data_IF_193996546029
#
_entry.id   IF_193996546029
#
_cell.length_a   1.000
_cell.length_b   1.000
_cell.length_c   1.000
_cell.angle_alpha   90.00
_cell.angle_beta   90.00
_cell.angle_gamma   90.00
#
_symmetry.space_group_name_H-M   'P 1'
#
loop_
_entity.id
_entity.type
_entity.pdbx_description
1 polymer ?
#
# COMPACT_ATOMS: atom_id res chain seq x y z
N UNK A 1 -8.16 -22.71 -3.05
CA UNK A 1 -7.87 -23.39 -1.28
C UNK A 1 -8.56 -24.80 -1.18
N UNK A 2 -7.81 -25.73 -0.91
CA UNK A 2 -8.45 -26.73 -0.97
C UNK A 2 -8.55 -27.29 0.72
N UNK A 3 -8.13 -26.77 1.56
CA UNK A 3 -8.60 -26.69 3.02
C UNK A 3 -8.98 -25.12 4.08
N UNK A 4 -10.19 -24.14 3.32
CA UNK A 4 -10.19 -23.06 4.28
C UNK A 4 -9.51 -22.87 5.40
N UNK A 5 -9.55 -23.80 6.07
CA UNK A 5 -10.17 -24.04 7.97
C UNK A 5 -8.27 -23.89 8.58
N UNK A 6 -7.50 -24.38 7.48
CA UNK A 6 -5.79 -24.22 8.07
C UNK A 6 -5.72 -22.67 7.05
N UNK A 7 -6.38 -21.76 7.02
CA UNK A 7 -5.78 -20.66 6.73
C UNK A 7 -5.53 -19.59 8.17
N UNK A 8 -6.60 -19.78 9.05
CA UNK A 8 -6.34 -19.35 10.41
C UNK A 8 -5.90 -19.73 11.38
N UNK A 9 -5.30 -21.09 11.34
CA UNK A 9 -4.77 -21.12 12.49
C UNK A 9 -3.41 -20.46 13.05
N UNK A 10 -2.90 -21.35 14.42
CA UNK A 10 -1.77 -20.06 14.78
C UNK A 10 -0.37 -20.86 13.75
N UNK A 11 -0.63 -21.89 12.99
CA UNK A 11 0.57 -21.83 11.90
C UNK A 11 -0.35 -22.29 10.62
N UNK A 12 -1.31 -21.37 10.64
CA UNK A 12 -2.06 -21.35 9.22
C UNK A 12 -1.15 -20.75 8.47
N UNK A 13 -1.36 -20.56 7.02
CA UNK A 13 -0.97 -19.74 6.01
C UNK A 13 -0.62 -18.67 6.07
N UNK A 14 -1.92 -17.79 6.65
CA UNK A 14 -1.49 -16.28 7.11
C UNK A 14 -0.41 -15.84 8.51
N UNK A 15 -0.43 -16.42 9.42
CA UNK A 15 0.33 -16.47 10.22
C UNK A 15 1.67 -16.65 9.68
N UNK A 16 2.29 -18.06 9.29
CA UNK A 16 3.24 -18.28 8.61
C UNK A 16 4.11 -17.10 7.28
N UNK A 17 3.14 -17.07 6.69
CA UNK A 17 3.20 -16.06 5.59
C UNK A 17 3.74 -14.55 5.88
N UNK A 18 3.21 -14.05 6.82
CA UNK A 18 3.11 -12.91 7.91
C UNK A 18 4.37 -12.74 8.65
N UNK A 19 4.97 -14.34 9.16
CA UNK A 19 6.24 -14.33 10.13
C UNK A 19 7.54 -14.30 8.68
N UNK A 20 7.25 -14.98 7.60
CA UNK A 20 8.03 -14.85 6.75
C UNK A 20 8.59 -13.53 6.04
N UNK A 21 7.32 -12.71 5.78
CA UNK A 21 7.55 -11.41 5.28
C UNK A 21 7.93 -10.26 5.94
N UNK A 22 8.04 -10.18 7.81
CA UNK A 22 8.26 -9.62 8.63
C UNK A 22 10.11 -10.33 8.71
N UNK A 23 10.21 -11.07 8.51
CA UNK A 23 11.73 -11.79 8.72
C UNK A 23 12.28 -11.08 7.46
N UNK A 24 11.76 -11.17 6.32
CA UNK A 24 12.83 -11.01 5.33
C UNK A 24 12.93 -9.23 5.42
N UNK A 25 11.63 -8.13 5.29
CA UNK A 25 11.50 -6.89 5.44
C UNK A 25 12.90 -6.67 6.36
N UNK A 26 12.79 -6.94 7.78
CA UNK A 26 13.55 -6.91 9.42
C UNK A 26 14.89 -7.17 8.66
N UNK A 27 15.87 -8.30 7.66
CA UNK A 27 16.89 -8.37 7.73
C UNK A 27 16.95 -7.74 6.64
N UNK A 28 16.43 -7.41 5.36
CA UNK A 28 16.57 -6.13 4.17
C UNK A 28 16.82 -5.21 5.11
N UNK A 29 15.90 -4.55 6.17
CA UNK A 29 16.77 -3.12 6.80
C UNK A 29 17.18 -3.35 7.15
N UNK A 30 17.43 -4.15 8.34
CA UNK A 30 19.02 -4.56 9.04
C UNK A 30 20.66 -4.34 8.45
N UNK A 31 20.52 -5.47 7.33
CA UNK A 31 22.15 -5.19 6.70
C UNK A 31 21.49 -3.88 6.04
N UNK A 32 20.72 -3.38 5.05
CA UNK A 32 20.93 -2.11 4.74
C UNK A 32 21.24 -0.98 5.53
N UNK A 33 20.94 -0.85 6.44
CA UNK A 33 21.20 -0.02 7.67
C UNK A 33 22.76 -0.10 7.74
N UNK A 34 23.43 -1.40 8.39
CA UNK A 34 24.89 -1.71 8.12
C UNK A 34 25.48 -1.30 7.14
N UNK A 35 24.87 -1.28 6.16
CA UNK A 35 26.12 -0.71 4.46
C UNK A 35 26.11 0.39 4.37
N UNK A 36 25.04 1.31 4.87
CA UNK A 36 25.12 2.45 4.05
C UNK A 36 25.17 3.15 5.39
N UNK A 37 24.65 2.77 6.20
CA UNK A 37 24.96 3.87 7.87
C UNK A 37 24.24 5.11 7.65
N UNK A 38 24.65 6.62 8.12
CA UNK A 38 23.85 7.13 7.85
C UNK A 38 24.00 8.29 6.81
N UNK A 39 24.98 7.90 5.56
CA UNK A 39 25.03 7.86 4.08
C UNK A 39 24.13 7.41 3.49
N UNK A 40 22.78 7.32 3.90
CA UNK A 40 21.86 6.51 3.35
C UNK A 40 21.46 7.51 2.48
N UNK A 41 21.24 7.56 1.57
CA UNK A 41 20.19 8.47 0.55
C UNK A 41 18.72 7.73 0.95
N UNK A 42 17.72 8.69 1.64
CA UNK A 42 16.49 8.43 1.76
C UNK A 42 15.55 8.48 1.01
N UNK A 43 14.68 7.82 1.17
CA UNK A 43 13.79 7.56 -0.17
C UNK A 43 13.46 5.80 -0.32
N UNK A 44 14.40 5.28 -0.22
CA UNK A 44 14.42 3.65 -0.82
C UNK A 44 15.74 2.97 -0.40
N UNK A 45 16.10 2.06 -0.02
CA UNK A 45 17.52 0.93 -0.10
C UNK A 45 18.18 1.29 -1.61
N UNK A 46 17.60 0.66 -2.81
CA UNK A 46 17.62 0.42 -4.05
C UNK A 46 18.26 1.67 -5.30
N UNK A 47 17.83 2.78 -4.25
CA UNK A 47 18.42 4.19 -4.74
C UNK A 47 20.19 4.24 -4.43
N UNK A 48 20.19 3.58 -2.92
CA UNK A 48 21.75 3.79 -2.69
C UNK A 48 22.98 2.47 -3.27
N UNK A 49 22.42 1.67 -3.88
CA UNK A 49 22.98 0.22 -4.54
C UNK A 49 23.95 0.81 -5.36
N UNK A 50 25.46 0.70 -5.59
CA UNK A 50 26.67 1.05 -6.08
C UNK A 50 26.13 0.82 -7.51
N UNK A 51 26.64 1.44 -8.71
CA UNK A 51 26.23 1.69 -9.80
C UNK A 51 27.44 0.68 -10.92
N UNK A 52 28.47 0.81 -10.08
CA UNK A 52 29.83 0.58 -10.63
C UNK A 52 30.04 -1.10 -10.40
N UNK A 53 29.64 -1.65 -9.59
CA UNK A 53 29.08 -3.15 -9.81
C UNK A 53 28.48 -4.06 -10.34
N UNK A 54 28.47 -5.02 -11.05
CA UNK A 54 27.55 -6.28 -11.48
C UNK A 54 26.44 -6.36 -10.97
N UNK A 55 26.74 -6.53 -9.31
CA UNK A 55 26.00 -7.49 -8.88
C UNK A 55 24.65 -5.88 -8.84
N UNK A 56 25.09 -5.17 -8.20
CA UNK A 56 24.37 -3.79 -8.09
C UNK A 56 23.79 -3.66 -9.30
N UNK A 57 23.84 -3.49 -10.40
CA UNK A 57 23.65 -3.59 -11.79
C UNK A 57 22.36 -4.54 -11.95
N UNK A 58 22.82 -5.77 -11.64
CA UNK A 58 21.96 -6.26 -12.44
C UNK A 58 20.54 -6.61 -11.34
N UNK A 59 20.93 -5.97 -10.03
CA UNK A 59 19.32 -6.05 -9.00
C UNK A 59 18.43 -4.89 -9.43
N UNK A 60 19.21 -3.54 -9.98
CA UNK A 60 18.49 -3.03 -10.44
C UNK A 60 17.76 -3.12 -11.49
N UNK A 61 18.26 -3.41 -12.29
CA UNK A 61 17.37 -4.21 -13.62
C UNK A 61 16.70 -5.18 -13.57
N UNK A 62 16.88 -5.84 -12.23
CA UNK A 62 15.46 -7.08 -11.69
C UNK A 62 14.40 -6.22 -11.29
N UNK A 63 14.30 -5.37 -10.41
CA UNK A 63 13.39 -4.55 -9.92
C UNK A 63 12.99 -3.50 -10.98
N UNK A 64 13.68 -2.63 -11.70
CA UNK A 64 12.81 -2.28 -13.03
C UNK A 64 12.19 -3.35 -13.96
N UNK A 65 12.57 -4.62 -14.20
CA UNK A 65 11.56 -5.41 -14.99
C UNK A 65 10.53 -5.87 -14.14
N UNK A 66 10.32 -6.34 -12.52
CA UNK A 66 9.58 -6.87 -11.78
C UNK A 66 8.66 -5.52 -11.56
N UNK A 67 8.52 -4.40 -11.59
CA UNK A 67 7.91 -3.27 -11.51
C UNK A 67 7.44 -2.69 -13.01
N UNK A 68 7.54 -3.04 -13.62
CA UNK A 68 7.19 -3.14 -15.13
C UNK A 68 6.22 -4.04 -15.48
N UNK A 69 6.46 -4.99 -15.01
CA UNK A 69 5.73 -6.63 -15.01
C UNK A 69 4.40 -6.33 -14.31
N UNK A 70 5.05 -5.76 -12.71
CA UNK A 70 3.96 -5.50 -11.70
C UNK A 70 2.54 -4.53 -12.01
N UNK A 71 3.07 -3.32 -12.73
CA UNK A 71 2.46 -2.27 -12.90
C UNK A 71 0.77 -2.40 -13.53
N UNK A 72 0.96 -3.18 -14.62
CA UNK A 72 -0.22 -3.61 -14.83
C UNK A 72 -0.94 -4.60 -14.43
N UNK A 73 -0.92 -5.40 -13.49
CA UNK A 73 -1.15 -5.87 -12.64
C UNK A 73 -2.58 -5.31 -11.55
N UNK A 74 -1.21 -3.97 -11.27
CA UNK A 74 -1.57 -3.21 -9.75
C UNK A 74 -2.88 -2.03 -10.44
N UNK A 75 -2.60 -1.74 -11.46
CA UNK A 75 -3.13 -0.91 -12.35
C UNK A 75 -4.93 -1.46 -12.53
N UNK A 76 -5.31 -2.61 -12.72
CA UNK A 76 -6.42 -3.41 -13.30
C UNK A 76 -7.45 -3.10 -11.76
N UNK A 77 -6.76 -3.41 -10.86
CA UNK A 77 -7.29 -2.63 -9.68
C UNK A 77 -8.49 -1.36 -9.46
N UNK A 78 -7.60 -0.57 -9.73
CA UNK A 78 -8.03 1.04 -9.77
C UNK A 78 -8.92 1.12 -11.12
N UNK A 79 -9.04 -0.03 -12.61
CA UNK A 79 -9.45 0.42 -13.78
C UNK A 79 -11.13 -0.44 -13.20
N UNK A 80 -10.94 -1.26 -12.59
CA UNK A 80 -12.16 -2.15 -11.89
C UNK A 80 -12.71 -1.38 -11.13
N UNK A 81 -12.47 -0.42 -10.24
CA UNK A 81 -13.35 0.09 -9.64
C UNK A 81 -13.75 1.54 -10.15
N UNK A 82 -12.99 2.39 -11.16
CA UNK A 82 -13.16 3.78 -11.30
C UNK A 82 -14.20 3.37 -13.08
N UNK A 83 -14.02 2.39 -13.78
CA UNK A 83 -14.53 2.07 -15.02
C UNK A 83 -16.13 2.05 -15.21
N UNK A 84 -16.89 1.36 -14.00
CA UNK A 84 -18.12 0.81 -13.59
C UNK A 84 -18.76 2.07 -13.62
N UNK A 85 -18.76 3.35 -12.89
CA UNK A 85 -19.58 4.26 -12.66
C UNK A 85 -19.84 5.35 -14.11
N UNK A 86 -18.27 5.01 -14.60
CA UNK A 86 -18.33 6.04 -16.15
C UNK A 86 -18.99 4.91 -17.21
N UNK A 87 -18.76 3.50 -16.92
CA UNK A 87 -19.55 2.71 -18.28
C UNK A 87 -20.98 2.81 -18.32
N UNK A 88 -21.75 3.74 -17.13
CA UNK A 88 -23.16 3.47 -17.20
C UNK A 88 -23.78 4.74 -17.27
N UNK A 89 -23.13 5.49 -17.56
CA UNK A 89 -23.41 7.21 -17.89
C UNK A 89 -23.06 6.51 -19.93
N UNK A 90 -22.30 6.21 -20.05
CA UNK A 90 -22.32 6.13 -21.58
C UNK A 90 -22.96 5.15 -22.44
N UNK A 91 -23.14 5.64 -23.68
CA UNK A 91 -23.91 5.13 -24.60
C UNK A 91 -22.90 3.86 -25.63
N UNK A 92 -23.31 2.83 -25.86
CA UNK A 92 -22.42 1.54 -26.36
C UNK A 92 -21.60 2.43 -27.44
N UNK A 93 -21.24 3.44 -28.31
CA UNK A 93 -20.51 3.74 -29.16
C UNK A 93 -19.92 4.26 -28.94
N UNK A 94 -19.36 4.68 -27.46
CA UNK A 94 -18.65 5.80 -27.00
C UNK A 94 -17.90 4.79 -25.53
N UNK A 95 -17.78 3.57 -25.38
CA UNK A 95 -17.58 2.42 -24.52
C UNK A 95 -16.35 3.00 -24.51
N UNK A 96 -15.66 1.98 -25.53
CA UNK A 96 -13.93 1.80 -26.03
C UNK A 96 -13.50 2.89 -25.90
N UNK A 97 -13.63 4.15 -26.63
CA UNK A 97 -12.71 5.69 -26.87
C UNK A 97 -13.03 5.80 -25.09
N UNK A 98 -13.93 5.61 -23.99
CA UNK A 98 -13.83 6.36 -23.54
C UNK A 98 -13.38 5.58 -22.06
N UNK A 99 -13.11 4.29 -22.66
CA UNK A 99 -12.52 2.88 -21.46
C UNK A 99 -10.79 3.80 -21.85
N UNK A 100 -10.18 3.89 -23.43
CA UNK A 100 -8.70 4.05 -23.07
C UNK A 100 -8.48 5.36 -22.82
N UNK A 101 -9.63 6.20 -22.61
CA UNK A 101 -9.59 8.00 -21.93
C UNK A 101 -9.00 8.21 -20.53
N UNK A 102 -9.87 6.98 -19.98
CA UNK A 102 -10.21 6.45 -18.94
C UNK A 102 -8.81 6.10 -18.20
N UNK A 103 -8.18 5.07 -18.68
CA UNK A 103 -6.92 4.54 -18.22
C UNK A 103 -5.61 5.62 -18.91
N UNK A 104 -5.65 6.39 -19.86
CA UNK A 104 -4.76 7.52 -20.40
C UNK A 104 -4.51 8.15 -19.35
N UNK A 105 -5.92 8.50 -18.33
CA UNK A 105 -6.48 9.75 -17.58
C UNK A 105 -5.40 9.47 -16.16
N UNK A 106 -5.50 8.27 -16.17
CA UNK A 106 -5.70 7.40 -14.75
C UNK A 106 -3.94 7.20 -14.69
N UNK A 107 -3.21 7.34 -15.89
CA UNK A 107 -1.42 6.44 -16.08
C UNK A 107 -1.37 8.10 -16.68
N UNK A 108 -1.92 9.29 -16.64
CA UNK A 108 -0.68 10.74 -16.55
C UNK A 108 -1.43 11.22 -14.97
N UNK A 109 -2.65 10.34 -14.59
CA UNK A 109 -2.33 11.57 -13.42
C UNK A 109 -1.00 10.66 -12.54
N UNK A 110 -0.61 8.83 -12.34
CA UNK A 110 0.60 8.76 -11.74
C UNK A 110 1.58 9.20 -12.32
N UNK A 111 1.67 9.60 -13.38
CA UNK A 111 3.17 10.76 -13.74
C UNK A 111 2.85 11.96 -12.76
N UNK A 112 1.70 12.38 -13.09
CA UNK A 112 2.02 13.72 -12.59
C UNK A 112 2.63 13.77 -10.69
N UNK A 113 1.91 12.85 -10.69
CA UNK A 113 2.10 12.54 -8.45
C UNK A 113 3.77 12.25 -8.73
N UNK A 114 3.97 11.45 -9.96
CA UNK A 114 5.52 11.31 -9.84
C UNK A 114 6.71 12.29 -9.91
N UNK A 115 6.13 13.48 -10.91
CA UNK A 115 6.96 14.63 -11.25
C UNK A 115 6.65 15.33 -9.69
N UNK A 116 5.55 15.44 -9.29
CA UNK A 116 5.05 16.45 -7.88
C UNK A 116 5.50 16.33 -6.32
N UNK A 117 5.98 15.12 -6.06
CA UNK A 117 6.62 14.30 -5.07
C UNK A 117 7.65 13.81 -5.73
N UNK A 118 9.32 14.34 -5.59
CA UNK A 118 10.08 13.65 -5.82
C UNK A 118 10.64 12.39 -4.12
N UNK A 119 10.00 12.78 -3.46
CA UNK A 119 10.62 12.11 -1.84
C UNK A 119 9.39 11.03 -2.18
N UNK A 120 9.90 9.76 -2.35
CA UNK A 120 9.39 7.78 -2.55
C UNK A 120 8.68 7.91 -1.18
N UNK A 121 9.93 7.99 -0.19
CA UNK A 121 9.12 7.29 1.27
C UNK A 121 8.28 8.47 1.93
N UNK A 122 7.70 10.20 1.51
CA UNK A 122 6.91 10.33 2.14
C UNK A 122 5.69 10.17 1.19
N UNK A 123 5.70 9.69 -0.09
CA UNK A 123 4.00 9.50 -0.92
C UNK A 123 3.86 7.99 -0.34
N UNK A 124 5.18 7.05 -0.05
CA UNK A 124 4.73 5.76 0.57
C UNK A 124 4.39 5.76 2.11
N UNK A 125 5.07 6.46 3.10
CA UNK A 125 4.40 7.00 4.43
C UNK A 125 2.96 7.11 4.01
N UNK A 126 2.65 8.63 3.31
CA UNK A 126 1.32 8.78 3.26
C UNK A 126 0.08 8.27 3.08
N UNK A 127 0.12 7.30 1.61
CA UNK A 127 -0.53 6.33 1.34
C UNK A 127 -0.49 4.90 1.86
N UNK A 128 0.68 4.87 2.74
CA UNK A 128 0.20 3.78 3.84
C UNK A 128 -0.45 3.55 4.70
N UNK A 129 -0.02 5.34 5.69
CA UNK A 129 -0.96 6.22 6.90
C UNK A 129 -1.97 6.38 6.65
N UNK A 130 -2.41 6.50 5.12
CA UNK A 130 -4.16 6.85 5.12
C UNK A 130 -4.60 5.45 4.44
N UNK A 131 -4.16 4.44 3.32
CA UNK A 131 -4.81 3.27 3.05
C UNK A 131 -4.58 2.15 4.19
N UNK A 132 -3.37 1.81 5.25
CA UNK A 132 -3.45 1.15 6.36
C UNK A 132 -3.96 1.23 7.17
N UNK A 133 -4.56 2.50 8.10
CA UNK A 133 -5.34 2.95 8.91
C UNK A 133 -6.50 2.75 8.74
N UNK A 134 -6.81 3.04 7.51
CA UNK A 134 -8.30 3.03 7.02
C UNK A 134 -8.75 1.53 7.20
N UNK A 135 -8.32 0.73 5.70
CA UNK A 135 -8.16 -0.44 5.70
C UNK A 135 -8.08 -1.97 6.59
N UNK A 136 -6.96 -1.08 7.64
CA UNK A 136 -6.69 -2.63 8.18
C UNK A 136 -6.85 -2.19 9.82
N UNK A 137 -7.25 -1.16 10.03
CA UNK A 137 -7.97 -0.67 11.41
C UNK A 137 -8.49 0.23 11.75
N UNK A 138 -9.63 0.84 10.91
CA UNK A 138 -10.93 1.32 10.81
C UNK A 138 -12.09 0.71 10.53
N UNK A 139 -11.82 -0.19 8.95
CA UNK A 139 -12.67 -0.60 8.34
C UNK A 139 -13.41 -1.88 9.36
N UNK A 140 -12.26 -3.30 9.87
CA UNK A 140 -12.51 -4.12 10.64
C UNK A 140 -13.40 -3.98 11.67
N UNK A 141 -13.19 -2.86 12.76
CA UNK A 141 -14.37 -2.69 13.80
C UNK A 141 -15.39 -2.09 13.14
N UNK A 142 -15.43 -1.01 12.35
CA UNK A 142 -16.83 -0.69 11.38
C UNK A 142 -17.87 -1.89 11.29
N UNK A 143 -17.61 -2.66 10.28
CA UNK A 143 -18.21 -3.74 9.73
C UNK A 143 -17.92 -4.41 10.84
N UNK A 144 -17.50 -5.33 12.15
CA UNK A 144 -17.72 -5.60 12.99
C UNK A 144 -18.82 -5.12 13.80
N UNK A 145 -19.26 -4.12 14.18
CA UNK A 145 -20.08 -3.42 14.71
C UNK A 145 -21.59 -3.24 14.09
N UNK A 146 -21.20 -3.18 12.42
CA UNK A 146 -22.91 -3.02 11.82
C UNK A 146 -23.06 -4.32 11.72
N UNK A 147 -22.39 -5.61 11.41
CA UNK A 147 -22.57 -7.45 10.94
C UNK A 147 -23.41 -7.41 12.05
N UNK A 148 -22.64 -7.06 13.28
CA UNK A 148 -23.21 -7.91 14.87
C UNK A 148 -23.90 -7.25 15.58
N UNK A 149 -24.39 -5.66 15.35
CA UNK A 149 -25.82 -4.60 15.86
C UNK A 149 -26.79 -6.15 16.05
N UNK A 150 -27.32 -6.72 15.48
CA UNK A 150 -28.70 -7.55 15.94
C UNK A 150 -28.72 -8.60 16.51
N UNK A 151 -27.26 -9.03 16.80
CA UNK A 151 -27.33 -10.20 17.68
C UNK A 151 -26.74 -10.03 19.01
N UNK A 152 -26.93 -8.71 19.39
CA UNK A 152 -26.33 -8.55 20.49
C UNK A 152 -24.96 -8.18 21.36
N UNK A 153 -24.17 -6.93 20.43
CA UNK A 153 -22.42 -6.74 21.11
C UNK A 153 -22.50 -6.80 22.74
N UNK A 154 -21.63 -7.74 22.69
CA UNK A 154 -20.93 -7.26 24.53
C UNK A 154 -20.00 -6.41 24.77
N UNK A 155 -20.08 -5.47 25.50
CA UNK A 155 -19.71 -4.16 26.16
C UNK A 155 -18.39 -4.36 25.51
N UNK A 156 -17.69 -5.36 25.76
CA UNK A 156 -16.25 -5.99 25.46
C UNK A 156 -15.85 -6.13 24.22
N UNK A 157 -16.69 -6.32 23.37
CA UNK A 157 -16.34 -6.11 21.86
C UNK A 157 -16.54 -4.76 21.30
N UNK A 158 -17.74 -3.99 21.60
CA UNK A 158 -17.54 -2.25 21.38
C UNK A 158 -16.38 -2.04 21.72
N UNK A 159 -15.70 -1.97 23.53
CA UNK A 159 -14.48 -1.21 23.96
C UNK A 159 -13.20 -1.48 22.97
N UNK A 160 -13.21 -2.94 22.81
CA UNK A 160 -12.44 -3.74 21.61
C UNK A 160 -11.46 -2.62 20.52
N UNK A 161 -13.22 -2.72 19.84
CA UNK A 161 -13.27 -2.00 18.55
C UNK A 161 -13.19 -0.44 18.73
N UNK A 162 -13.44 0.06 19.69
CA UNK A 162 -13.36 2.05 20.05
C UNK A 162 -11.81 1.92 20.11
N UNK A 163 -11.27 1.18 20.78
CA UNK A 163 -9.83 0.77 20.85
C UNK A 163 -9.22 1.20 20.05
N UNK A 164 -9.04 -0.23 19.26
CA UNK A 164 -8.67 -0.64 17.58
C UNK A 164 -9.12 1.07 16.88
N UNK A 165 -9.92 1.06 16.39
CA UNK A 165 -10.57 2.08 15.77
C UNK A 165 -9.99 3.73 16.03
N UNK A 166 -9.46 3.83 17.33
CA UNK A 166 -9.10 5.14 17.99
C UNK A 166 -7.30 4.97 17.62
N UNK A 167 -6.62 3.61 17.53
CA UNK A 167 -5.72 3.64 17.51
C UNK A 167 -5.42 3.72 15.76
N UNK A 168 -6.16 3.38 14.84
CA UNK A 168 -5.94 3.54 13.61
C UNK A 168 -5.73 4.92 13.52
N UNK A 169 -7.10 5.96 13.90
CA UNK A 169 -6.90 7.19 13.89
C UNK A 169 -5.68 8.44 14.23
N UNK A 170 -5.56 7.51 15.36
CA UNK A 170 -4.27 8.19 16.08
C UNK A 170 -2.60 7.95 14.91
N UNK A 171 -3.31 6.97 14.11
CA UNK A 171 -1.86 6.51 13.55
C UNK A 171 -2.23 7.21 11.69
N UNK A 172 -3.40 7.30 11.79
CA UNK A 172 -3.75 8.22 10.39
C UNK A 172 -3.17 9.88 10.67
N UNK A 173 -3.51 10.36 11.58
CA UNK A 173 -3.07 11.85 12.11
C UNK A 173 -1.98 11.88 11.81
N UNK A 174 -0.70 11.28 12.87
CA UNK A 174 0.30 11.04 12.85
C UNK A 174 1.20 11.09 11.47
N UNK A 175 1.01 9.80 10.64
CA UNK A 175 1.29 9.56 9.45
C UNK A 175 1.20 10.29 8.53
N UNK A 176 0.14 11.00 8.30
CA UNK A 176 -0.26 11.87 7.33
C UNK A 176 0.67 13.07 7.76
N UNK A 177 0.31 13.75 9.12
CA UNK A 177 1.28 14.52 9.86
C UNK A 177 2.55 14.73 9.23
N UNK A 178 3.56 13.43 9.50
CA UNK A 178 4.74 13.66 9.31
C UNK A 178 5.08 13.30 7.83
N UNK A 179 4.14 12.86 7.02
CA UNK A 179 4.59 12.86 5.56
C UNK A 179 4.52 13.95 4.59
N UNK A 180 2.77 15.06 5.17
CA UNK A 180 2.87 15.85 4.74
C UNK A 180 4.23 17.52 5.26
N UNK A 181 4.74 17.17 6.34
CA UNK A 181 5.97 18.00 6.86
C UNK A 181 7.09 17.60 6.33
N UNK A 182 7.05 16.27 5.72
CA UNK A 182 8.28 16.41 5.29
C UNK A 182 8.29 16.44 3.25
N UNK A 183 6.84 16.83 3.10
CA UNK A 183 7.15 16.74 1.84
C UNK A 183 6.86 18.18 1.67
N UNK A 184 6.36 19.12 2.26
CA UNK A 184 6.52 20.42 2.50
C UNK A 184 8.41 20.94 3.10
N UNK A 185 8.84 20.48 3.98
CA UNK A 185 10.07 20.79 3.97
C UNK A 185 11.40 20.59 3.47
N UNK A 186 11.17 19.66 2.34
CA UNK A 186 12.13 18.86 1.83
C UNK A 186 11.83 19.07 0.27
N UNK A 187 10.55 20.36 -0.12
CA UNK A 187 10.06 20.34 -2.02
C UNK A 187 11.10 21.23 -2.08
#
# INVERSE_FOLDING_TARGET
MATPEAFGGPTGVLNTSMVIVACLYTAVGFFGYLRYGDHMIPGSITLNIPLNELLGQSVRIMLGLAIFFSYGLQFYVPMKIVWPPIERNLREEYRYPAELVTRTVLVIFTFFLAIAIPNLSAVISLVGALSSSTLALIFPPIIEIITFWDYGLSKKTIFKDLFIALFGFTGFLFGTYASLHDIFDHS
#
